data_IF_285783048462
#
_entry.id   IF_285783048462
#
_cell.length_a   1.000
_cell.length_b   1.000
_cell.length_c   1.000
_cell.angle_alpha   90.00
_cell.angle_beta   90.00
_cell.angle_gamma   90.00
#
_symmetry.space_group_name_H-M   'P 1'
#
loop_
_entity.id
_entity.type
_entity.pdbx_description
1 polymer ?
#
# COMPACT_ATOMS: atom_id res chain seq x y z
N UNK A 1 2.36 9.23 5.17
CA UNK A 1 2.27 10.40 3.93
C UNK A 1 1.27 11.39 4.37
N UNK A 2 0.19 10.59 4.68
CA UNK A 2 -1.03 11.64 4.89
C UNK A 2 -0.37 13.22 6.16
N UNK A 3 -0.10 12.85 6.70
CA UNK A 3 0.51 13.77 7.84
C UNK A 3 1.50 14.65 7.53
N UNK A 4 2.42 13.91 7.17
CA UNK A 4 3.86 14.94 6.17
C UNK A 4 3.16 15.65 4.98
N UNK A 5 2.20 15.30 4.20
CA UNK A 5 1.35 16.07 3.55
C UNK A 5 1.07 17.20 4.01
N UNK A 6 0.18 17.10 5.15
CA UNK A 6 -0.48 18.18 5.90
C UNK A 6 0.34 19.36 6.63
N UNK A 7 1.34 18.88 7.07
CA UNK A 7 2.60 19.54 7.36
C UNK A 7 3.49 20.58 6.41
N UNK A 8 3.84 19.93 5.35
CA UNK A 8 3.71 20.95 4.53
C UNK A 8 2.70 21.46 3.62
N UNK A 9 1.83 21.18 3.97
CA UNK A 9 0.76 22.57 3.60
C UNK A 9 0.85 23.70 4.31
N UNK A 10 1.17 23.83 5.72
CA UNK A 10 0.44 24.48 7.03
C UNK A 10 2.61 24.79 6.72
N UNK A 11 3.39 24.21 6.50
CA UNK A 11 4.48 25.11 6.84
C UNK A 11 5.95 24.01 5.93
N UNK A 12 5.72 24.66 4.40
CA UNK A 12 6.48 24.50 3.65
C UNK A 12 8.52 24.20 3.51
N UNK A 13 8.31 25.72 4.62
CA UNK A 13 10.10 26.10 5.07
C UNK A 13 10.81 25.10 6.02
N UNK A 14 9.78 24.06 6.85
CA UNK A 14 9.93 23.16 7.99
C UNK A 14 11.28 22.23 7.27
N UNK A 15 12.17 22.32 8.63
CA UNK A 15 13.69 21.69 7.65
C UNK A 15 13.47 20.46 7.98
N UNK A 16 12.35 19.80 8.69
CA UNK A 16 12.08 17.96 8.78
C UNK A 16 11.77 17.65 7.84
N UNK A 17 10.65 18.41 7.19
CA UNK A 17 10.33 18.16 5.54
C UNK A 17 10.63 18.44 4.29
N UNK A 18 11.90 19.09 4.74
CA UNK A 18 12.76 19.54 3.26
C UNK A 18 13.29 18.14 2.20
N UNK A 19 13.03 18.93 1.07
CA UNK A 19 13.35 17.36 -0.17
C UNK A 19 14.25 18.40 -0.59
N UNK A 20 15.26 16.92 -1.51
CA UNK A 20 15.69 17.62 -1.95
C UNK A 20 15.52 17.50 -3.75
N UNK A 21 15.93 17.89 -5.08
CA UNK A 21 15.10 17.47 -6.07
C UNK A 21 16.51 17.20 -6.67
N UNK A 22 16.38 15.84 -7.54
CA UNK A 22 17.58 15.04 -7.84
C UNK A 22 17.23 15.23 -9.37
N UNK A 23 17.99 15.63 -10.24
CA UNK A 23 18.14 15.35 -11.86
C UNK A 23 17.02 16.23 -12.35
N UNK A 24 16.84 16.98 -11.95
CA UNK A 24 15.40 18.08 -12.01
C UNK A 24 14.14 17.45 -12.53
N UNK A 25 14.18 15.81 -12.12
CA UNK A 25 12.80 14.83 -12.11
C UNK A 25 11.96 14.62 -11.49
N UNK A 26 12.70 14.38 -9.94
CA UNK A 26 11.97 14.16 -8.93
C UNK A 26 12.34 14.44 -7.31
N UNK A 27 11.69 14.71 -6.22
CA UNK A 27 12.22 15.05 -5.05
C UNK A 27 12.03 13.76 -4.32
N UNK A 28 12.94 13.53 -3.33
CA UNK A 28 13.58 13.11 -2.57
C UNK A 28 13.31 13.98 -0.91
N UNK A 29 12.36 13.19 -0.25
CA UNK A 29 12.39 13.96 1.32
C UNK A 29 12.69 12.85 2.20
N UNK A 30 13.50 13.35 3.12
CA UNK A 30 14.07 12.47 4.26
C UNK A 30 12.91 13.27 5.93
N UNK A 31 12.81 12.03 5.85
CA UNK A 31 11.80 12.19 7.52
C UNK A 31 12.15 11.45 8.47
N UNK A 32 12.93 11.67 9.54
CA UNK A 32 13.38 10.65 10.52
C UNK A 32 12.47 10.69 11.93
N UNK A 33 11.27 10.04 11.66
CA UNK A 33 10.56 9.62 12.82
C UNK A 33 11.19 8.09 13.55
N UNK A 34 10.98 8.68 15.30
CA UNK A 34 11.45 7.16 15.65
C UNK A 34 10.53 5.58 15.51
N UNK A 35 10.30 6.17 14.19
CA UNK A 35 9.39 4.97 13.48
C UNK A 35 9.79 4.03 12.74
N UNK A 36 9.82 2.68 12.40
CA UNK A 36 10.07 1.73 11.30
C UNK A 36 10.00 1.98 9.83
N UNK A 37 10.98 1.67 9.45
CA UNK A 37 11.41 2.11 8.18
C UNK A 37 10.70 2.07 7.15
N UNK A 38 10.03 2.92 5.91
CA UNK A 38 8.93 3.09 5.29
C UNK A 38 9.24 3.81 3.91
N UNK A 39 9.59 3.42 2.55
CA UNK A 39 9.70 4.49 1.26
C UNK A 39 8.40 4.19 0.85
N UNK A 40 7.74 6.07 0.65
CA UNK A 40 7.01 5.76 0.17
C UNK A 40 7.21 6.87 -1.06
N UNK A 41 6.35 6.21 -2.16
CA UNK A 41 6.72 6.78 -3.65
C UNK A 41 5.15 7.52 -4.03
N UNK A 42 5.31 8.68 -4.76
CA UNK A 42 3.77 9.20 -4.97
C UNK A 42 3.64 9.00 -6.45
N UNK A 43 2.84 8.57 -6.92
CA UNK A 43 2.45 8.08 -8.88
C UNK A 43 1.25 8.95 -9.00
N UNK A 44 0.84 10.01 -8.28
CA UNK A 44 -0.82 11.07 -8.85
C UNK A 44 -0.38 12.26 -8.90
N UNK A 45 -0.04 13.01 -8.10
CA UNK A 45 0.82 14.23 -8.04
C UNK A 45 2.44 14.67 -8.58
N UNK A 46 2.76 14.77 -7.53
CA UNK A 46 4.28 15.05 -7.72
C UNK A 46 5.43 14.02 -7.59
N UNK A 47 5.70 14.29 -8.33
CA UNK A 47 7.52 12.88 -8.57
C UNK A 47 7.72 13.02 -6.95
N UNK A 48 7.66 12.65 -6.30
CA UNK A 48 8.11 12.00 -5.13
C UNK A 48 8.14 11.01 -4.12
N UNK A 49 9.63 10.57 -3.95
CA UNK A 49 10.16 9.71 -3.23
C UNK A 49 10.52 10.69 -1.35
N UNK A 50 9.75 9.81 -0.21
CA UNK A 50 9.57 10.51 1.10
C UNK A 50 10.07 8.71 1.83
N UNK A 51 11.26 9.03 2.04
CA UNK A 51 11.77 7.71 2.96
C UNK A 51 11.48 8.05 4.67
N UNK A 52 10.74 7.31 5.19
CA UNK A 52 10.33 7.69 6.23
C UNK A 52 11.11 6.40 7.74
N UNK A 53 11.59 7.35 8.63
CA UNK A 53 11.95 6.22 9.96
C UNK A 53 13.75 6.02 9.41
N UNK A 54 14.14 5.05 10.24
CA UNK A 54 15.62 4.57 9.92
C UNK A 54 15.76 4.42 8.50
N UNK A 55 16.97 5.13 8.38
CA UNK A 55 18.05 4.68 6.95
C UNK A 55 18.01 3.19 6.13
N UNK A 56 16.63 3.63 5.06
CA UNK A 56 16.44 2.45 4.75
C UNK A 56 17.50 1.55 3.85
N UNK A 57 17.78 0.59 3.85
CA UNK A 57 18.66 0.10 3.06
C UNK A 57 18.91 -0.99 2.14
N UNK A 58 19.67 -1.19 1.22
CA UNK A 58 19.55 -2.47 0.75
C UNK A 58 20.45 -3.71 0.78
N UNK A 59 19.56 -4.94 0.85
CA UNK A 59 19.86 -6.43 1.28
C UNK A 59 20.67 -6.91 0.83
N UNK A 60 22.04 -7.14 0.10
CA UNK A 60 22.70 -8.22 -0.86
C UNK A 60 22.26 -9.77 -0.45
N UNK A 61 22.26 -10.38 -1.13
CA UNK A 61 22.63 -10.67 -2.59
C UNK A 61 21.39 -9.91 -3.08
N UNK A 62 21.78 -9.16 -4.28
CA UNK A 62 20.42 -8.77 -5.65
C UNK A 62 20.95 -8.73 -6.81
N UNK A 63 20.24 -8.31 -7.56
CA UNK A 63 20.62 -8.29 -9.04
C UNK A 63 19.17 -7.55 -9.22
N UNK A 64 18.81 -6.34 -9.67
CA UNK A 64 17.95 -5.95 -10.27
C UNK A 64 18.45 -4.64 -11.51
N UNK A 65 17.15 -5.05 -12.52
CA UNK A 65 17.47 -4.77 -13.63
C UNK A 65 16.03 -3.61 -14.48
N UNK A 66 16.36 -2.71 -14.56
CA UNK A 66 15.46 -1.59 -14.75
C UNK A 66 15.62 -1.10 -16.39
N UNK A 67 14.75 -0.89 -17.13
CA UNK A 67 15.24 -0.34 -18.31
C UNK A 67 16.69 -0.07 -18.72
N UNK A 68 17.28 0.68 -18.69
CA UNK A 68 18.71 1.22 -18.70
C UNK A 68 19.18 0.64 -17.47
N UNK A 69 19.06 0.74 -16.40
CA UNK A 69 20.29 0.61 -15.04
C UNK A 69 19.54 -0.96 -14.63
N UNK A 70 21.05 -1.02 -14.15
CA UNK A 70 21.44 -2.48 -13.37
C UNK A 70 22.12 -2.33 -12.25
N UNK A 71 21.73 -2.83 -11.25
CA UNK A 71 22.17 -2.95 -9.56
C UNK A 71 22.35 -4.21 -9.36
N UNK A 72 23.87 -4.08 -8.75
CA UNK A 72 23.75 -5.40 -8.35
C UNK A 72 24.96 -5.59 -6.70
N UNK A 73 24.78 -6.28 -6.00
CA UNK A 73 25.10 -6.48 -4.80
C UNK A 73 25.72 -8.11 -4.61
N UNK A 74 26.69 -8.78 -4.52
CA UNK A 74 27.27 -9.92 -4.32
C UNK A 74 27.20 -10.26 -2.77
N UNK A 75 26.49 -11.54 -2.17
CA UNK A 75 26.77 -11.47 -0.66
C UNK A 75 27.54 -10.92 0.16
N UNK A 76 28.21 -10.84 0.42
CA UNK A 76 29.68 -9.93 0.98
C UNK A 76 29.82 -8.63 0.82
N UNK A 77 29.18 -7.93 -0.49
CA UNK A 77 29.24 -6.84 -0.53
C UNK A 77 28.56 -5.70 0.23
N UNK A 78 29.65 -4.84 0.37
CA UNK A 78 29.14 -3.51 1.54
C UNK A 78 29.04 -2.55 0.55
N UNK A 79 28.75 -2.19 -1.15
CA UNK A 79 28.24 -1.70 -1.97
C UNK A 79 27.76 -2.01 -3.06
N UNK A 80 26.61 -0.96 -3.05
CA UNK A 80 25.84 -1.52 -4.68
C UNK A 80 26.70 -1.07 -5.95
N UNK A 81 27.04 -1.83 -6.86
CA UNK A 81 27.39 -1.22 -8.12
C UNK A 81 26.24 -0.86 -9.38
N UNK A 82 25.92 0.25 -9.82
CA UNK A 82 25.55 0.49 -10.78
C UNK A 82 25.43 0.66 -11.95
N UNK A 83 25.21 0.20 -13.07
CA UNK A 83 25.63 0.33 -14.23
C UNK A 83 24.17 0.72 -15.40
N UNK A 84 24.62 1.78 -16.43
CA UNK A 84 23.71 2.14 -17.48
C UNK A 84 24.38 2.24 -18.34
N UNK A 85 23.07 1.08 -19.10
CA UNK A 85 22.98 0.54 -20.99
C UNK A 85 22.27 1.25 -21.41
N UNK A 86 22.95 2.23 -21.94
CA UNK A 86 21.90 3.07 -23.01
C UNK A 86 21.32 2.25 -24.29
N UNK A 87 19.73 2.09 -24.30
CA UNK A 87 19.36 1.23 -25.09
C UNK A 87 19.24 1.86 -26.39
N UNK A 88 19.60 3.18 -26.76
CA UNK A 88 19.66 3.80 -28.16
C UNK A 88 21.21 3.76 -28.71
N UNK A 89 21.98 2.98 -28.23
CA UNK A 89 23.48 3.46 -28.29
C UNK A 89 24.21 4.34 -27.72
N UNK A 90 25.33 4.22 -26.69
CA UNK A 90 25.76 5.26 -26.29
C UNK A 90 26.77 4.72 -25.52
N UNK A 91 27.86 5.61 -24.55
CA UNK A 91 28.74 4.54 -23.76
C UNK A 91 28.09 4.42 -22.64
N UNK A 92 28.51 3.00 -22.07
CA UNK A 92 28.19 2.18 -20.68
C UNK A 92 28.92 3.22 -19.83
N UNK A 93 28.16 3.61 -18.38
CA UNK A 93 28.29 4.18 -17.60
C UNK A 93 28.48 3.29 -16.64
N UNK A 94 29.49 2.86 -15.39
CA UNK A 94 29.51 2.54 -14.31
C UNK A 94 30.09 3.51 -12.87
N UNK A 95 29.18 3.16 -11.83
CA UNK A 95 29.20 4.24 -10.66
C UNK A 95 29.09 2.75 -9.96
N UNK A 96 29.92 2.84 -8.52
CA UNK A 96 29.44 2.08 -6.80
C UNK A 96 28.69 3.27 -5.67
N UNK A 97 28.27 2.91 -4.77
CA UNK A 97 27.76 4.00 -4.14
C UNK A 97 27.51 3.06 -2.59
N UNK A 98 26.95 3.52 -1.58
CA UNK A 98 26.68 2.21 -0.49
C UNK A 98 25.62 2.01 -0.54
N UNK A 99 25.30 0.60 0.32
CA UNK A 99 23.80 -0.07 0.49
C UNK A 99 22.87 1.02 1.13
N UNK A 100 22.69 2.06 1.35
CA UNK A 100 22.18 2.94 1.48
C UNK A 100 21.10 3.35 0.56
N UNK A 101 20.00 3.43 0.12
CA UNK A 101 18.82 3.98 -0.50
C UNK A 101 19.05 5.34 -0.98
N UNK A 102 19.32 6.17 -0.08
CA UNK A 102 19.48 7.68 -0.30
C UNK A 102 20.94 7.71 -1.12
N UNK A 103 21.61 7.01 -0.88
CA UNK A 103 22.63 7.43 -1.50
C UNK A 103 22.57 6.25 -3.49
N UNK A 104 21.60 5.50 -3.15
CA UNK A 104 21.20 4.65 -4.36
C UNK A 104 20.28 5.72 -5.19
N UNK A 105 19.82 6.76 -4.66
CA UNK A 105 18.55 7.31 -5.64
C UNK A 105 19.38 8.61 -6.06
N UNK A 106 20.13 8.94 -5.20
CA UNK A 106 20.87 10.57 -5.69
C UNK A 106 22.27 9.79 -6.74
N UNK A 107 22.80 8.71 -7.02
CA UNK A 107 23.70 7.93 -7.84
C UNK A 107 22.88 7.79 -9.43
N UNK A 108 21.72 6.83 -9.20
CA UNK A 108 20.91 6.72 -10.37
C UNK A 108 20.93 8.42 -11.18
N UNK A 109 20.29 9.51 -10.15
CA UNK A 109 19.55 10.64 -10.54
C UNK A 109 21.46 11.17 -11.13
N UNK A 110 22.37 11.01 -10.89
CA UNK A 110 23.68 11.78 -11.40
C UNK A 110 24.06 10.48 -12.74
N UNK A 111 23.50 9.55 -13.04
CA UNK A 111 23.44 8.84 -14.23
C UNK A 111 22.08 9.19 -15.01
N UNK A 112 21.49 10.04 -14.37
CA UNK A 112 20.56 10.70 -15.39
C UNK A 112 19.61 9.58 -15.59
N UNK A 113 19.22 9.00 -14.26
CA UNK A 113 17.39 8.21 -13.89
C UNK A 113 16.80 9.15 -14.15
N UNK A 114 15.66 8.95 -14.88
CA UNK A 114 14.03 9.55 -14.36
C UNK A 114 13.69 9.09 -12.84
N UNK A 115 12.04 9.39 -13.07
CA UNK A 115 11.48 9.06 -12.01
C UNK A 115 10.89 7.53 -12.24
N UNK A 116 10.62 7.43 -13.53
CA UNK A 116 9.95 6.05 -13.92
C UNK A 116 11.14 5.30 -13.52
N UNK A 117 12.21 5.43 -13.66
CA UNK A 117 13.22 4.22 -13.50
C UNK A 117 13.47 4.09 -12.14
N UNK A 118 13.72 4.68 -11.38
CA UNK A 118 13.72 5.20 -10.09
C UNK A 118 12.78 4.27 -9.31
N UNK A 119 11.26 4.57 -10.39
CA UNK A 119 10.43 3.66 -9.09
C UNK A 119 10.28 1.91 -9.42
N UNK A 120 10.16 2.37 -10.32
CA UNK A 120 10.65 0.72 -11.07
C UNK A 120 12.01 -0.43 -10.46
N UNK A 121 13.23 0.44 -9.98
CA UNK A 121 14.39 0.55 -9.34
C UNK A 121 13.81 -0.23 -8.19
N UNK A 122 13.00 0.74 -7.20
CA UNK A 122 12.31 0.25 -6.03
C UNK A 122 11.17 -0.72 -5.65
N UNK A 123 10.27 -1.02 -6.90
CA UNK A 123 9.29 -1.65 -6.91
C UNK A 123 9.77 -2.96 -7.37
N UNK A 124 10.98 -3.41 -7.62
CA UNK A 124 11.96 -4.52 -7.95
C UNK A 124 12.45 -5.29 -6.55
N UNK A 125 13.25 -3.66 -6.24
CA UNK A 125 13.77 -4.27 -5.14
C UNK A 125 12.61 -4.69 -4.02
N UNK A 126 11.56 -4.13 -3.69
CA UNK A 126 10.81 -4.76 -2.86
C UNK A 126 10.08 -6.06 -3.27
N UNK A 127 10.06 -6.39 -4.61
CA UNK A 127 9.49 -7.20 -4.87
C UNK A 127 10.32 -8.79 -4.87
N UNK A 128 11.64 -8.40 -5.07
CA UNK A 128 12.64 -9.37 -4.46
C UNK A 128 13.27 -9.62 -3.17
N UNK A 129 12.45 -8.42 -2.04
CA UNK A 129 12.88 -8.54 -0.97
C UNK A 129 13.82 -7.82 -0.25
N UNK A 130 14.88 -6.89 -1.27
CA UNK A 130 16.28 -6.54 -1.35
C UNK A 130 16.29 -5.20 -0.53
N UNK A 131 15.12 -4.89 0.49
CA UNK A 131 15.26 -3.79 1.11
C UNK A 131 15.25 -4.36 2.79
N UNK A 132 15.28 -3.25 3.43
CA UNK A 132 15.03 -3.18 4.52
C UNK A 132 13.78 -2.94 5.35
N UNK A 133 12.94 -1.82 4.59
CA UNK A 133 12.09 -1.59 4.60
C UNK A 133 10.98 -2.11 3.78
N UNK A 134 9.52 -1.87 3.54
CA UNK A 134 8.67 -1.72 2.84
C UNK A 134 8.18 -0.24 1.76
N UNK A 135 8.08 -0.65 0.69
CA UNK A 135 7.85 0.43 -0.17
C UNK A 135 6.06 0.19 -0.36
N UNK A 136 5.61 1.48 -0.49
CA UNK A 136 4.28 1.74 -0.25
C UNK A 136 4.05 2.99 -1.49
N UNK A 137 3.10 2.86 -2.45
CA UNK A 137 2.73 3.40 -3.17
C UNK A 137 1.15 4.03 -3.08
N UNK A 138 1.17 5.10 -3.39
CA UNK A 138 0.10 6.11 -3.37
C UNK A 138 -0.66 5.60 -1.55
N UNK A 139 0.22 5.19 -0.45
CA UNK A 139 -0.43 4.66 -0.06
C UNK A 139 -1.37 5.37 0.89
N UNK A 140 -2.95 4.98 0.72
CA UNK A 140 -4.06 5.64 1.34
C UNK A 140 -4.23 6.00 2.83
N UNK A 141 -4.74 6.41 3.96
CA UNK A 141 -4.45 6.04 5.00
C UNK A 141 -5.33 5.31 4.99
N UNK A 142 -5.50 4.00 5.99
CA UNK A 142 -5.87 2.81 6.12
C UNK A 142 -7.24 3.75 7.20
N UNK A 143 -8.36 3.49 6.70
CA UNK A 143 -9.41 3.93 7.16
C UNK A 143 -9.21 2.83 9.00
N UNK A 144 -8.87 3.74 9.72
CA UNK A 144 -8.91 2.74 10.90
C UNK A 144 -10.60 2.76 11.50
N UNK A 145 -10.86 1.48 11.54
CA UNK A 145 -12.29 1.03 12.09
C UNK A 145 -12.76 1.66 12.81
N UNK A 146 -13.79 2.83 13.24
CA UNK A 146 -14.34 3.12 14.38
C UNK A 146 -13.96 2.45 15.73
N UNK A 147 -14.29 1.10 15.28
CA UNK A 147 -14.47 0.11 16.22
C UNK A 147 -13.13 0.20 16.59
N UNK A 148 -12.00 0.26 16.28
CA UNK A 148 -10.85 0.10 16.64
C UNK A 148 -10.34 1.11 17.23
N UNK A 149 -11.14 2.72 17.33
CA UNK A 149 -10.73 3.70 17.65
C UNK A 149 -11.59 3.46 19.07
N UNK A 150 -13.11 3.04 19.22
CA UNK A 150 -13.38 3.12 20.25
C UNK A 150 -12.60 2.17 21.18
N UNK A 151 -12.09 0.35 20.58
CA UNK A 151 -11.25 0.07 21.47
C UNK A 151 -9.94 0.50 22.19
N UNK A 152 -9.12 1.18 21.45
CA UNK A 152 -8.21 1.72 21.98
C UNK A 152 -8.66 3.07 22.77
N UNK A 153 -9.54 3.81 22.78
CA UNK A 153 -9.89 4.61 23.59
C UNK A 153 -10.65 4.02 25.01
N UNK A 154 -10.84 3.19 24.96
CA UNK A 154 -11.36 2.35 26.43
C UNK A 154 -10.12 1.13 27.11
N UNK A 155 -8.93 1.17 26.31
CA UNK A 155 -7.77 0.77 26.68
C UNK A 155 -7.35 1.97 27.60
N UNK A 156 -7.13 3.19 27.29
CA UNK A 156 -7.00 4.11 27.66
C UNK A 156 -7.48 5.03 28.62
N UNK A 157 -9.10 4.41 29.39
CA UNK A 157 -10.00 4.59 30.32
C UNK A 157 -9.25 3.97 31.54
N UNK A 158 -8.42 2.67 31.45
CA UNK A 158 -8.31 1.69 32.46
C UNK A 158 -7.42 2.12 33.23
N UNK A 159 -6.29 3.44 33.37
CA UNK A 159 -5.34 3.51 34.02
C UNK A 159 -4.86 4.46 34.64
N UNK A 160 -6.42 5.29 34.31
CA UNK A 160 -6.68 6.52 35.32
C UNK A 160 -7.96 7.32 35.53
N UNK A 161 -8.93 7.07 36.01
CA UNK A 161 -9.81 7.47 36.74
C UNK A 161 -10.26 6.40 37.73
N UNK A 162 -10.28 6.97 39.00
CA UNK A 162 -10.41 6.70 40.24
C UNK A 162 -11.41 8.15 40.20
N UNK A 163 -12.38 8.36 39.79
CA UNK A 163 -13.66 9.54 40.26
C UNK A 163 -14.17 10.72 39.13
N UNK A 164 -15.18 10.15 38.70
CA UNK A 164 -16.27 11.44 38.81
C UNK A 164 -17.27 10.23 37.94
N UNK A 165 -18.38 9.55 38.30
CA UNK A 165 -19.32 9.42 38.26
C UNK A 165 -20.47 10.86 37.83
N UNK A 166 -20.65 11.09 36.31
CA UNK A 166 -21.60 12.07 36.13
C UNK A 166 -22.78 10.84 35.66
N UNK A 167 -23.66 11.06 36.90
CA UNK A 167 -24.78 10.14 35.93
C UNK A 167 -25.24 10.98 34.38
N UNK A 168 -25.16 10.72 33.70
CA UNK A 168 -25.67 11.18 32.54
C UNK A 168 -27.13 10.38 32.17
N UNK A 169 -27.90 10.77 32.68
CA UNK A 169 -29.49 10.46 32.23
C UNK A 169 -29.09 10.45 30.52
N UNK A 170 -29.41 9.26 29.53
CA UNK A 170 -29.68 9.77 27.83
C UNK A 170 -30.76 10.83 27.88
N UNK A 171 -30.47 12.21 27.51
CA UNK A 171 -31.49 12.83 27.09
C UNK A 171 -32.41 12.66 25.83
N UNK A 172 -33.75 12.07 25.73
CA UNK A 172 -34.50 11.57 24.72
C UNK A 172 -34.34 12.75 23.56
N UNK A 173 -33.52 14.10 23.92
CA UNK A 173 -33.78 14.98 22.27
C UNK A 173 -33.14 14.53 21.13
N UNK A 174 -33.97 14.36 20.53
CA UNK A 174 -33.95 14.64 19.11
C UNK A 174 -32.36 14.43 18.10
N UNK A 175 -31.94 13.65 18.43
CA UNK A 175 -31.45 13.15 16.74
C UNK A 175 -31.85 12.36 16.19
N UNK A 176 -32.63 12.17 14.68
CA UNK A 176 -32.85 11.34 13.95
C UNK A 176 -32.02 9.79 14.23
N UNK A 177 -32.14 9.08 14.12
CA UNK A 177 -31.25 7.87 14.53
C UNK A 177 -31.13 7.55 13.20
N UNK A 178 -30.56 8.39 12.58
CA UNK A 178 -29.83 7.71 11.07
C UNK A 178 -29.43 6.03 11.09
N UNK A 179 -29.16 5.45 12.09
CA UNK A 179 -28.82 3.83 12.26
C UNK A 179 -29.57 3.46 13.15
N UNK A 180 -30.91 3.52 13.05
CA UNK A 180 -31.95 2.14 13.84
C UNK A 180 -31.37 0.73 12.82
N UNK A 181 -30.46 -0.43 13.91
CA UNK A 181 -30.49 -1.59 13.67
C UNK A 181 -31.45 -2.00 12.52
N UNK A 182 -31.22 -2.44 11.83
CA UNK A 182 -32.17 -2.61 10.81
C UNK A 182 -32.71 -4.15 11.62
N UNK A 183 -33.89 -4.72 12.00
CA UNK A 183 -34.65 -5.61 13.04
C UNK A 183 -33.64 -7.10 12.14
N UNK A 184 -32.95 -8.04 12.56
CA UNK A 184 -32.78 -9.01 12.02
C UNK A 184 -34.08 -10.05 11.05
N UNK A 185 -33.82 -10.03 9.77
CA UNK A 185 -35.40 -10.48 9.31
C UNK A 185 -35.36 -11.80 9.62
N UNK A 186 -37.01 -11.67 10.13
CA UNK A 186 -36.92 -12.85 11.09
C UNK A 186 -36.87 -13.99 9.74
N UNK A 187 -36.26 -15.43 10.36
CA UNK A 187 -36.23 -16.68 9.87
C UNK A 187 -37.25 -17.21 8.98
N UNK A 188 -36.84 -17.28 7.89
CA UNK A 188 -38.17 -17.74 6.86
C UNK A 188 -38.03 -18.74 7.04
N UNK A 189 -39.24 -19.72 7.51
CA UNK A 189 -39.26 -20.83 8.13
C UNK A 189 -38.96 -22.09 6.65
N UNK A 190 -38.11 -23.12 6.86
CA UNK A 190 -37.69 -23.31 6.03
C UNK A 190 -38.47 -24.61 5.01
N UNK A 191 -39.68 -24.21 5.19
CA UNK A 191 -40.53 -24.92 4.47
C UNK A 191 -40.64 -24.21 2.57
N UNK A 192 -40.43 -22.95 2.61
CA UNK A 192 -40.41 -22.72 1.65
C UNK A 192 -39.08 -22.76 0.19
N UNK A 193 -38.35 -23.48 0.78
CA UNK A 193 -37.34 -23.49 0.07
C UNK A 193 -37.44 -24.95 -0.13
N UNK A 194 -37.88 -26.04 0.64
CA UNK A 194 -37.83 -27.26 -0.07
C UNK A 194 -38.81 -27.32 -1.09
N UNK A 195 -40.06 -26.73 -1.04
CA UNK A 195 -41.02 -26.44 -2.41
C UNK A 195 -40.18 -25.84 -3.42
N UNK A 196 -39.39 -25.38 -3.70
CA UNK A 196 -38.87 -24.21 -4.82
C UNK A 196 -37.81 -25.59 -5.35
N UNK A 197 -36.85 -26.63 -4.40
CA UNK A 197 -36.09 -27.52 -5.43
C UNK A 197 -37.27 -28.57 -5.63
N UNK A 198 -38.06 -28.93 -5.27
CA UNK A 198 -38.91 -30.17 -5.80
C UNK A 198 -39.52 -29.36 -7.27
N UNK A 199 -39.81 -28.45 -7.59
CA UNK A 199 -40.47 -27.94 -8.10
C UNK A 199 -39.09 -27.92 -9.83
N UNK A 200 -37.95 -27.44 -9.31
CA UNK A 200 -36.57 -27.74 -9.96
C UNK A 200 -36.66 -28.87 -10.68
N UNK A 201 -36.17 -29.67 -9.35
CA UNK A 201 -36.01 -31.31 -10.38
C UNK A 201 -37.16 -31.95 -11.08
N UNK A 202 -38.35 -31.54 -10.44
CA UNK A 202 -39.57 -32.32 -12.12
C UNK A 202 -39.34 -31.41 -13.28
N UNK A 203 -38.67 -30.83 -13.74
CA UNK A 203 -38.57 -29.86 -15.06
C UNK A 203 -37.41 -30.32 -15.56
N UNK A 204 -36.38 -30.81 -14.59
CA UNK A 204 -35.40 -31.24 -15.38
C UNK A 204 -35.26 -32.90 -15.56
N UNK A 205 -36.35 -33.46 -15.50
CA UNK A 205 -36.60 -35.00 -16.21
C UNK A 205 -37.57 -35.09 -17.03
N UNK A 206 -38.24 -33.73 -17.57
CA UNK A 206 -39.23 -34.01 -18.32
C UNK A 206 -38.33 -33.60 -19.68
N UNK A 207 -37.16 -32.63 -19.56
CA UNK A 207 -36.21 -31.79 -20.35
C UNK A 207 -35.35 -33.28 -20.95
N UNK A 208 -35.22 -34.12 -20.44
CA UNK A 208 -34.23 -35.65 -20.34
C UNK A 208 -35.00 -36.36 -21.40
N UNK A 209 -36.34 -36.55 -20.69
CA UNK A 209 -37.32 -37.37 -21.80
C UNK A 209 -37.38 -37.00 -22.98
N UNK A 210 -37.59 -35.85 -23.62
CA UNK A 210 -38.37 -35.45 -24.92
C UNK A 210 -36.82 -35.32 -26.02
N UNK A 211 -35.59 -35.84 -25.38
CA UNK A 211 -33.96 -35.75 -26.12
C UNK A 211 -33.80 -36.81 -26.67
N UNK A 212 -34.74 -38.02 -26.14
CA UNK A 212 -34.27 -39.39 -26.20
C UNK A 212 -35.23 -39.77 -27.61
N UNK A 213 -35.93 -38.90 -27.89
CA UNK A 213 -36.84 -39.51 -29.34
C UNK A 213 -36.94 -39.03 -30.51
N UNK A 214 -35.59 -38.41 -30.91
CA UNK A 214 -35.49 -37.95 -32.02
C UNK A 214 -33.79 -38.05 -32.70
N UNK A 215 -33.94 -39.59 -32.90
CA UNK A 215 -32.88 -39.77 -33.86
C UNK A 215 -33.43 -40.09 -35.32
N UNK A 216 -32.84 -39.35 -36.26
CA UNK A 216 -33.27 -39.43 -37.69
C UNK A 216 -32.34 -40.75 -38.35
N UNK A 217 -33.35 -41.72 -38.77
CA UNK A 217 -32.37 -42.68 -39.71
C UNK A 217 -32.12 -42.05 -40.88
N UNK A 218 -30.75 -41.93 -41.56
CA UNK A 218 -30.28 -42.61 -42.89
C UNK A 218 -28.69 -42.36 -42.98
#
# INVERSE_FOLDING_TARGET
YGAFRALRSLDEKNETIQGEMLNDSFWVHRVSPDTPGMIHISTNKRAEIVLFGQEPKMKPPFSILSNEFTLTAGEDDTRCNISRIPLRGGKTTRKSCSLSVDEVLKTLAEMGAMYPDVTEVLRQADQTHSLTCRVRNDALPQAVSVYDLVKAGKNKTKEGEEGLAMDAKPDPSATPTLYAPSKPAGKSSSKDEEALLKKKAGKQEKATAERSTKSPAN
#
